data_IF_144558239220
#
_entry.id   IF_144558239220
#
_cell.length_a   1.000
_cell.length_b   1.000
_cell.length_c   1.000
_cell.angle_alpha   90.00
_cell.angle_beta   90.00
_cell.angle_gamma   90.00
#
_symmetry.space_group_name_H-M   'P 1'
#
loop_
_entity.id
_entity.type
_entity.pdbx_description
1 polymer ?
#
# COMPACT_ATOMS: atom_id res chain seq x y z
N UNK A 1 -10.83 11.60 12.34
CA UNK A 1 -12.43 11.49 12.07
C UNK A 1 -13.30 10.57 12.17
N UNK A 2 -14.45 10.47 12.42
CA UNK A 2 -15.32 9.71 13.06
C UNK A 2 -15.87 8.27 11.62
N UNK A 3 -15.67 7.70 11.22
CA UNK A 3 -16.34 6.76 10.25
C UNK A 3 -17.49 6.92 10.10
N UNK A 4 -18.45 6.30 9.22
CA UNK A 4 -19.59 6.09 8.63
C UNK A 4 -20.63 5.49 9.97
N UNK A 5 -21.93 6.18 10.06
CA UNK A 5 -22.44 5.13 10.94
C UNK A 5 -22.57 3.68 10.25
N UNK A 6 -22.87 3.38 9.44
CA UNK A 6 -23.01 2.20 8.77
C UNK A 6 -21.85 1.82 7.54
N UNK A 7 -21.63 0.63 7.38
CA UNK A 7 -20.58 0.22 6.32
C UNK A 7 -20.96 1.26 4.62
N UNK A 8 -20.06 1.77 4.34
CA UNK A 8 -20.73 2.65 2.79
C UNK A 8 -20.97 1.57 1.67
N UNK A 9 -22.25 0.85 0.84
CA UNK A 9 -22.58 0.41 -0.01
C UNK A 9 -22.01 0.79 -1.55
N UNK A 10 -21.45 2.05 -1.75
CA UNK A 10 -20.77 2.81 -2.91
C UNK A 10 -20.07 3.57 -2.55
N UNK A 11 -18.92 4.15 -3.95
CA UNK A 11 -18.16 4.95 -3.63
C UNK A 11 -18.41 6.56 -3.21
N UNK A 12 -19.50 7.31 -3.47
CA UNK A 12 -19.54 8.46 -3.09
C UNK A 12 -20.31 8.48 -1.91
N UNK A 13 -20.66 7.86 -0.92
CA UNK A 13 -20.75 7.44 0.40
C UNK A 13 -19.30 7.05 1.67
N UNK A 14 -18.20 6.55 0.74
CA UNK A 14 -17.30 6.33 1.58
C UNK A 14 -16.18 7.45 2.17
N UNK A 15 -16.15 7.79 3.40
CA UNK A 15 -15.14 8.85 4.04
C UNK A 15 -13.77 8.13 3.99
N UNK A 16 -12.93 8.92 4.02
CA UNK A 16 -11.24 8.69 4.49
C UNK A 16 -11.63 7.62 5.85
N UNK A 17 -12.40 8.09 6.99
CA UNK A 17 -12.19 6.86 8.14
C UNK A 17 -12.89 6.01 7.55
N UNK A 18 -13.74 5.14 6.69
CA UNK A 18 -13.74 4.53 6.23
C UNK A 18 -13.02 3.43 5.87
N UNK A 19 -12.09 3.77 5.38
CA UNK A 19 -10.90 2.98 4.39
C UNK A 19 -10.27 2.33 5.68
N UNK A 20 -10.03 1.25 5.81
CA UNK A 20 -9.11 0.23 6.93
C UNK A 20 -7.97 -0.01 5.99
N UNK A 21 -7.83 -0.22 5.08
CA UNK A 21 -6.97 -0.97 3.97
C UNK A 21 -6.23 -0.34 2.82
N UNK A 22 -5.01 0.02 2.71
CA UNK A 22 -4.07 0.45 1.51
C UNK A 22 -3.63 -0.89 0.66
N UNK A 23 -3.63 -1.00 -0.76
CA UNK A 23 -2.97 -2.27 -1.25
C UNK A 23 -2.15 -1.52 -2.38
N UNK A 24 -1.56 -2.18 -2.84
CA UNK A 24 -1.05 -1.88 -4.28
C UNK A 24 -0.23 -3.45 -5.53
N UNK A 25 -0.89 -3.38 -6.51
CA UNK A 25 -0.54 -4.42 -7.25
C UNK A 25 0.10 -3.71 -8.84
N UNK A 26 1.61 -3.93 -9.22
CA UNK A 26 1.83 -3.47 -9.96
C UNK A 26 3.25 -3.43 -10.20
N UNK A 27 4.13 -2.97 -11.09
CA UNK A 27 5.12 -3.26 -11.78
C UNK A 27 6.30 -2.68 -11.15
N UNK A 28 7.90 -1.97 -11.57
CA UNK A 28 8.54 -1.39 -11.07
C UNK A 28 8.78 0.12 -10.55
N UNK A 29 7.49 0.87 -11.03
CA UNK A 29 7.04 2.21 -10.33
C UNK A 29 5.85 1.70 -8.92
N UNK A 30 5.74 1.03 -9.23
CA UNK A 30 4.82 0.71 -7.63
C UNK A 30 5.56 -0.24 -6.52
N UNK A 31 6.87 -0.73 -7.16
CA UNK A 31 7.50 -1.13 -6.27
C UNK A 31 8.75 0.04 -5.93
N UNK A 32 8.71 1.12 -5.87
CA UNK A 32 9.21 2.39 -6.31
C UNK A 32 10.88 1.90 -6.73
N UNK A 33 10.75 1.60 -7.51
CA UNK A 33 12.41 1.11 -8.54
C UNK A 33 12.54 2.37 -8.54
N UNK A 34 14.06 2.90 -8.53
CA UNK A 34 14.86 4.09 -8.46
C UNK A 34 14.40 5.32 -7.93
N UNK A 35 13.07 5.14 -6.62
CA UNK A 35 12.70 6.75 -6.26
C UNK A 35 13.80 7.61 -5.92
N UNK A 36 14.64 6.68 -5.09
CA UNK A 36 15.78 7.12 -4.21
C UNK A 36 17.26 7.54 -5.41
N UNK A 37 17.25 7.78 -6.48
CA UNK A 37 17.84 7.45 -7.36
C UNK A 37 18.75 6.06 -7.90
N UNK A 38 18.77 5.43 -7.22
CA UNK A 38 19.41 4.27 -7.38
C UNK A 38 18.93 3.15 -8.10
N UNK A 39 18.76 2.34 -9.13
CA UNK A 39 17.68 2.01 -9.90
C UNK A 39 17.60 -0.03 -9.73
N UNK A 40 18.65 0.15 -9.09
CA UNK A 40 19.02 -1.33 -8.34
C UNK A 40 18.10 -1.80 -7.39
N UNK A 41 17.42 -0.46 -6.66
CA UNK A 41 16.59 -0.73 -5.68
C UNK A 41 15.01 -0.01 -5.47
N UNK A 42 14.18 -1.09 -4.69
CA UNK A 42 12.86 -0.99 -4.74
C UNK A 42 12.63 -0.29 -3.54
N UNK A 43 12.18 1.13 -3.45
CA UNK A 43 12.07 2.43 -2.59
C UNK A 43 10.73 1.85 -2.25
N UNK A 44 9.83 1.19 -1.68
CA UNK A 44 8.55 0.55 -1.46
C UNK A 44 7.97 1.64 -0.73
N UNK A 45 8.47 1.76 0.21
CA UNK A 45 7.83 3.48 1.41
C UNK A 45 7.64 4.55 0.46
N UNK A 46 8.82 5.22 -0.29
CA UNK A 46 8.46 5.84 -0.79
C UNK A 46 7.85 6.42 -2.43
N UNK A 47 6.67 5.09 -2.62
CA UNK A 47 5.92 5.28 -3.73
C UNK A 47 4.85 5.92 -3.62
N UNK A 48 4.38 7.06 -4.98
CA UNK A 48 3.15 7.43 -4.41
C UNK A 48 1.40 7.12 -4.39
N UNK A 49 1.72 5.78 -4.89
CA UNK A 49 0.55 4.80 -4.60
C UNK A 49 0.43 4.30 -2.87
N UNK A 50 1.08 3.89 -2.37
CA UNK A 50 1.49 3.10 -1.36
C UNK A 50 2.48 2.79 -0.10
N UNK A 51 3.41 4.30 -0.63
CA UNK A 51 3.85 4.33 0.27
C UNK A 51 4.25 4.90 1.23
N UNK A 52 4.45 4.39 2.67
CA UNK A 52 4.45 5.06 4.02
C UNK A 52 5.75 6.09 4.85
N UNK A 53 6.61 5.89 4.15
CA UNK A 53 7.44 6.15 4.56
C UNK A 53 7.60 7.97 4.67
N UNK A 54 7.92 8.64 5.68
CA UNK A 54 8.15 10.23 6.01
C UNK A 54 7.05 10.22 5.91
N UNK A 55 6.35 10.93 6.79
CA UNK A 55 5.06 11.85 7.22
C UNK A 55 4.11 12.33 5.88
N UNK A 56 3.43 13.14 5.79
CA UNK A 56 2.41 13.75 4.88
C UNK A 56 3.41 15.07 4.35
N UNK A 57 3.60 15.51 5.60
CA UNK A 57 4.34 17.10 5.10
C UNK A 57 5.68 16.91 4.60
N UNK A 58 6.14 15.64 4.64
CA UNK A 58 7.40 15.71 3.66
C UNK A 58 7.51 14.74 2.84
N UNK A 59 6.32 13.98 2.68
CA UNK A 59 6.30 12.91 1.44
C UNK A 59 4.40 12.58 0.95
N UNK A 60 4.75 13.28 -0.17
CA UNK A 60 2.49 12.97 -0.26
C UNK A 60 2.52 11.83 -0.61
N UNK A 61 2.03 11.13 -0.02
CA UNK A 61 1.68 9.48 -1.02
C UNK A 61 -0.03 8.92 -0.55
N UNK A 62 -0.75 8.25 -1.73
CA UNK A 62 -2.21 7.91 -0.85
C UNK A 62 -2.34 7.60 0.91
N UNK A 63 -1.45 6.71 1.12
CA UNK A 63 -1.54 6.10 2.86
C UNK A 63 -1.14 7.87 3.46
N UNK A 64 -0.05 8.18 3.33
CA UNK A 64 -0.06 9.26 3.86
C UNK A 64 -0.84 10.30 4.13
N UNK A 65 -2.25 10.82 3.27
CA UNK A 65 -2.50 11.94 3.11
C UNK A 65 -4.06 10.71 3.91
N UNK A 66 -4.69 9.43 3.74
CA UNK A 66 -5.54 8.96 4.54
C UNK A 66 -5.29 8.72 5.85
N UNK A 67 -3.99 9.11 6.64
CA UNK A 67 -3.36 8.80 7.77
C UNK A 67 -3.76 9.71 8.88
N UNK A 68 -3.88 10.76 8.08
CA UNK A 68 -4.17 12.22 8.52
C UNK A 68 -5.68 12.55 9.21
N UNK A 69 -6.68 11.34 8.44
CA UNK A 69 -8.00 11.38 8.45
C UNK A 69 -8.76 9.62 9.03
N UNK A 70 -7.86 8.69 9.12
CA UNK A 70 -8.12 7.68 9.76
C UNK A 70 -6.26 7.00 10.31
N UNK A 71 -6.45 7.33 11.45
CA UNK A 71 -4.87 6.57 12.12
C UNK A 71 -5.21 5.18 12.11
N UNK A 72 -5.98 4.81 11.85
CA UNK A 72 -6.10 3.29 12.14
C UNK A 72 -5.77 2.06 10.43
N UNK A 73 -5.45 3.44 9.66
CA UNK A 73 -5.20 2.77 8.54
C UNK A 73 -4.20 2.13 8.11
N UNK A 74 -3.84 0.73 7.55
CA UNK A 74 -2.93 -0.21 7.57
C UNK A 74 -2.48 -0.71 6.24
N UNK A 75 -1.36 -1.05 5.90
CA UNK A 75 -0.97 -2.16 4.47
C UNK A 75 0.46 -1.25 3.70
N UNK A 76 0.05 0.07 4.26
CA UNK A 76 1.19 0.78 3.59
C UNK A 76 2.34 0.54 3.53
N UNK A 77 3.54 0.25 2.92
CA UNK A 77 5.15 -0.44 2.59
C UNK A 77 6.03 0.36 3.18
N UNK A 78 6.75 0.28 3.51
CA UNK A 78 8.08 1.21 4.16
C UNK A 78 9.43 0.66 4.09
N UNK A 79 10.49 1.63 3.80
CA UNK A 79 11.60 1.72 3.70
C UNK A 79 11.61 0.60 2.17
N UNK A 80 12.94 -0.19 2.10
CA UNK A 80 13.21 -0.44 0.83
C UNK A 80 13.80 -1.93 0.67
N UNK A 81 13.15 -2.60 0.06
CA UNK A 81 13.26 -4.22 0.00
C UNK A 81 12.37 -5.12 -0.98
N UNK A 82 12.42 -5.94 -1.59
CA UNK A 82 11.17 -6.93 -2.11
C UNK A 82 9.99 -7.25 -1.72
N UNK A 83 9.15 -7.59 -2.46
CA UNK A 83 7.67 -8.05 -2.18
C UNK A 83 7.30 -9.09 -0.93
N UNK A 84 7.88 -10.10 -1.33
CA UNK A 84 8.34 -10.81 -0.36
C UNK A 84 8.31 -10.74 1.39
N UNK A 85 9.80 -9.60 1.56
CA UNK A 85 9.48 -8.95 2.71
C UNK A 85 8.83 -8.25 3.49
N UNK A 86 7.70 -9.30 4.25
CA UNK A 86 6.77 -8.59 5.11
C UNK A 86 7.05 -7.01 6.11
N UNK A 87 8.27 -7.02 6.23
CA UNK A 87 8.13 -5.87 6.96
C UNK A 87 8.81 -4.76 6.38
N UNK A 88 8.72 -4.61 5.06
CA UNK A 88 9.14 -3.63 4.14
C UNK A 88 7.26 -3.29 3.04
N UNK A 89 7.68 -4.68 2.62
CA UNK A 89 6.55 -4.00 1.84
C UNK A 89 4.65 -4.35 2.17
N UNK A 90 4.85 -4.99 3.11
CA UNK A 90 3.30 -5.19 4.04
C UNK A 90 2.63 -5.54 2.22
N UNK A 91 1.51 -4.59 2.20
CA UNK A 91 0.32 -5.03 1.33
C UNK A 91 0.54 -4.33 -0.04
N UNK A 92 1.93 -4.06 -0.60
CA UNK A 92 2.33 -3.54 -1.73
C UNK A 92 3.23 -4.72 -2.15
N UNK A 93 2.12 -5.51 -3.52
CA UNK A 93 2.86 -6.87 -4.54
C UNK A 93 3.08 -6.16 -5.22
N UNK A 94 3.16 -5.59 -5.68
CA UNK A 94 4.16 -4.99 -7.08
C UNK A 94 5.34 -5.15 -7.29
N UNK A 95 5.94 -5.64 -8.72
CA UNK A 95 7.16 -6.34 -8.52
C UNK A 95 7.42 -6.03 -9.77
N UNK A 96 8.85 -5.68 -10.17
CA UNK A 96 9.71 -5.01 -11.10
C UNK A 96 9.05 -6.04 -12.23
N UNK A 97 9.03 -5.36 -13.59
CA UNK A 97 9.10 -6.15 -14.98
C UNK A 97 7.95 -7.07 -15.18
N UNK A 98 6.90 -7.36 -14.15
CA UNK A 98 5.90 -7.82 -14.24
C UNK A 98 4.68 -6.66 -15.31
N UNK A 99 3.52 -7.32 -16.00
CA UNK A 99 2.84 -6.91 -16.39
C UNK A 99 1.41 -7.05 -16.17
N UNK A 100 0.28 -6.79 -16.86
CA UNK A 100 -1.05 -7.16 -16.96
C UNK A 100 -1.52 -8.62 -16.81
N UNK A 101 -0.42 -9.30 -17.48
CA UNK A 101 -1.11 -11.03 -17.32
C UNK A 101 -0.37 -11.34 -15.69
N UNK A 102 0.45 -10.96 -14.92
CA UNK A 102 0.91 -11.11 -14.34
C UNK A 102 0.29 -10.70 -12.94
N UNK A 103 -0.78 -9.85 -13.06
CA UNK A 103 -1.47 -9.00 -11.96
C UNK A 103 -2.39 -10.46 -11.25
N UNK A 104 -2.80 -11.71 -11.65
CA UNK A 104 -3.43 -12.23 -11.33
C UNK A 104 -2.69 -12.91 -9.87
N UNK A 105 -1.44 -13.37 -10.37
CA UNK A 105 -0.38 -13.76 -9.48
C UNK A 105 -0.39 -13.07 -8.31
N UNK A 106 -0.33 -11.88 -8.50
CA UNK A 106 -0.09 -10.80 -7.20
C UNK A 106 -1.24 -10.64 -6.52
N UNK A 107 -2.24 -10.72 -7.31
CA UNK A 107 -3.68 -10.63 -6.19
C UNK A 107 -3.77 -12.80 -5.30
N UNK A 108 -3.00 -13.32 -5.88
CA UNK A 108 -3.80 -13.99 -4.91
C UNK A 108 -2.45 -14.34 -3.80
N UNK A 109 -0.83 -13.43 -4.08
CA UNK A 109 -0.16 -13.43 -3.14
C UNK A 109 -0.28 -12.20 -2.14
N UNK A 110 -1.42 -11.12 -2.07
CA UNK A 110 -2.16 -10.44 -1.64
C UNK A 110 -2.81 -10.84 -0.74
N UNK A 111 -3.84 -11.87 -1.46
CA UNK A 111 -4.81 -12.54 -0.53
C UNK A 111 -3.90 -13.13 0.27
N UNK A 112 -3.03 -13.83 -0.14
CA UNK A 112 -2.28 -14.82 0.93
C UNK A 112 -2.02 -13.98 2.06
N UNK A 113 -1.61 -12.87 1.67
CA UNK A 113 -0.51 -12.15 2.83
C UNK A 113 -1.46 -11.89 3.48
N UNK A 114 -2.67 -11.73 3.59
CA UNK A 114 -3.91 -10.76 4.12
C UNK A 114 -4.49 -11.89 5.22
N UNK A 115 -4.40 -13.22 4.59
CA UNK A 115 -4.71 -14.37 5.81
C UNK A 115 -3.29 -15.13 6.82
N UNK A 116 -2.71 -14.74 6.15
CA UNK A 116 -1.09 -14.96 7.08
C UNK A 116 -1.27 -14.07 8.19
N UNK A 117 -1.45 -12.35 7.97
CA UNK A 117 -0.31 -11.60 8.79
C UNK A 117 -2.03 -11.05 9.24
N UNK A 118 -2.55 -11.16 10.65
CA UNK A 118 -3.69 -11.39 11.06
C UNK A 118 -3.76 -9.95 11.66
N UNK A 119 -2.66 -8.93 11.63
CA UNK A 119 -2.94 -7.76 12.19
C UNK A 119 -2.94 -6.90 10.64
N UNK A 120 -3.43 -7.56 9.26
CA UNK A 120 -4.07 -6.87 8.37
C UNK A 120 -5.91 -7.12 8.24
N UNK A 121 -6.20 -7.70 9.22
CA UNK A 121 -7.66 -7.91 9.37
C UNK A 121 -8.44 -6.83 10.20
N UNK A 122 -8.56 -5.80 10.32
CA UNK A 122 -9.00 -4.89 10.38
C UNK A 122 -10.62 -5.04 10.78
#
# INVERSE_FOLDING_TARGET
>A
MAPSKTVPTNAHSVRPADIKLTMALGDSLSAGQGANGNMSLQCRGLTWEEGGDLGLDQHITIPNILIKYNTNLFGQSHGIGPQNDWQVAYLNQAVPGQKAVDLRAQAYALVNALKTHTESMP
#
